data_IF_952412884629
#
_entry.id   IF_952412884629
#
_cell.length_a   1.000
_cell.length_b   1.000
_cell.length_c   1.000
_cell.angle_alpha   90.00
_cell.angle_beta   90.00
_cell.angle_gamma   90.00
#
_symmetry.space_group_name_H-M   'P 1'
#
loop_
_entity.id
_entity.type
_entity.pdbx_description
1 polymer ?
#
# COMPACT_ATOMS: atom_id res chain seq x y z
N UNK A 1 20.13 10.49 -15.39
CA UNK A 1 19.64 10.49 -16.25
C UNK A 1 19.33 11.35 -17.45
N UNK A 2 19.55 11.67 -18.69
CA UNK A 2 18.90 12.48 -19.19
C UNK A 2 17.44 12.54 -19.46
N UNK A 3 16.83 13.89 -19.74
CA UNK A 3 15.62 13.97 -19.74
C UNK A 3 14.65 13.03 -20.71
N UNK A 4 15.52 12.39 -22.02
CA UNK A 4 15.44 11.55 -22.96
C UNK A 4 15.17 9.94 -22.13
N UNK A 5 15.99 9.70 -21.31
CA UNK A 5 15.88 8.25 -20.96
C UNK A 5 14.80 8.25 -19.53
N UNK A 6 13.96 8.88 -19.19
CA UNK A 6 13.42 9.23 -17.83
C UNK A 6 12.30 7.76 -17.95
N UNK A 7 11.52 7.69 -19.26
CA UNK A 7 10.60 6.38 -18.80
C UNK A 7 11.60 4.90 -18.66
N UNK A 8 12.87 5.09 -19.00
CA UNK A 8 13.57 3.68 -19.31
C UNK A 8 14.36 3.60 -17.58
N UNK A 9 14.49 4.64 -17.29
CA UNK A 9 15.50 4.50 -15.88
C UNK A 9 13.85 4.59 -14.35
N UNK A 10 12.78 4.25 -14.81
CA UNK A 10 11.77 3.36 -14.09
C UNK A 10 12.28 2.11 -14.03
N UNK A 11 12.42 1.26 -15.18
CA UNK A 11 12.12 -0.20 -15.48
C UNK A 11 13.75 -0.26 -14.61
N UNK A 12 14.56 0.51 -14.74
CA UNK A 12 16.02 -0.11 -14.23
C UNK A 12 15.76 0.39 -12.52
N UNK A 13 15.44 1.03 -12.24
CA UNK A 13 15.18 1.79 -10.56
C UNK A 13 14.03 0.25 -10.02
N UNK A 14 12.96 -0.23 -10.77
CA UNK A 14 12.40 -1.22 -10.20
C UNK A 14 12.79 -2.61 -10.14
N UNK A 15 13.64 -2.97 -11.05
CA UNK A 15 14.38 -3.93 -11.63
C UNK A 15 15.90 -4.50 -10.71
N UNK A 16 16.39 -3.25 -10.43
CA UNK A 16 17.75 -3.13 -9.89
C UNK A 16 18.16 -3.92 -8.44
N UNK A 17 16.69 -3.94 -7.64
CA UNK A 17 16.74 -4.93 -6.61
C UNK A 17 15.64 -5.47 -6.06
N UNK A 18 15.74 -6.82 -5.89
CA UNK A 18 14.59 -7.66 -5.02
C UNK A 18 13.92 -6.69 -3.46
N UNK A 19 15.04 -5.83 -3.20
CA UNK A 19 13.85 -4.94 -1.95
C UNK A 19 13.15 -3.29 -2.45
N UNK A 20 12.11 -3.40 -1.58
CA UNK A 20 11.38 -2.48 -1.95
C UNK A 20 11.10 -1.53 -0.63
N UNK A 21 11.87 -1.14 0.35
CA UNK A 21 12.00 -0.46 1.24
C UNK A 21 11.25 1.22 1.53
N UNK A 22 12.43 1.99 0.88
CA UNK A 22 11.80 3.67 0.76
C UNK A 22 12.52 4.12 -0.41
N UNK A 23 12.48 4.79 -1.08
CA UNK A 23 12.27 5.68 -2.51
C UNK A 23 12.10 6.82 -2.25
N UNK A 24 12.58 7.85 -3.22
CA UNK A 24 12.06 9.25 -3.67
C UNK A 24 12.18 10.08 -4.61
N UNK A 25 11.47 10.75 -5.14
CA UNK A 25 11.10 11.49 -6.40
C UNK A 25 11.70 12.85 -6.06
N UNK A 26 12.65 13.51 -6.58
CA UNK A 26 13.04 15.53 -6.47
C UNK A 26 12.86 15.60 -7.99
N UNK A 27 11.57 16.18 -8.00
CA UNK A 27 11.29 16.84 -9.54
C UNK A 27 10.42 18.28 -8.75
N UNK A 28 10.56 19.18 -9.94
CA UNK A 28 8.85 20.77 -9.84
C UNK A 28 7.96 19.75 -10.33
N UNK A 29 8.15 19.76 -11.65
CA UNK A 29 6.83 18.96 -12.40
C UNK A 29 6.09 17.89 -12.28
N UNK A 30 4.71 18.39 -12.22
CA UNK A 30 3.85 17.23 -11.36
C UNK A 30 3.35 16.44 -11.95
N UNK A 31 3.27 16.17 -13.66
CA UNK A 31 3.52 15.18 -14.54
C UNK A 31 5.09 13.77 -14.13
N UNK A 32 5.93 14.36 -14.19
CA UNK A 32 6.79 13.90 -14.11
C UNK A 32 6.59 13.11 -12.51
N UNK A 33 6.36 13.80 -11.45
CA UNK A 33 6.04 13.13 -10.31
C UNK A 33 4.44 12.07 -10.00
N UNK A 34 3.58 12.45 -10.96
CA UNK A 34 2.98 11.43 -11.35
C UNK A 34 2.71 9.97 -11.97
N UNK A 35 3.64 10.20 -13.24
CA UNK A 35 4.29 9.19 -13.92
C UNK A 35 5.61 8.58 -13.28
N UNK A 36 6.25 9.11 -12.20
CA UNK A 36 7.29 7.91 -11.28
C UNK A 36 6.29 7.62 -10.09
N UNK A 37 5.25 8.14 -9.63
CA UNK A 37 4.82 7.95 -9.64
C UNK A 37 3.85 6.54 -8.93
N UNK A 38 3.36 6.21 -10.63
CA UNK A 38 2.82 5.04 -11.21
C UNK A 38 3.48 4.08 -11.57
N UNK A 39 4.96 4.31 -12.31
CA UNK A 39 5.51 3.34 -12.69
C UNK A 39 6.51 2.76 -11.28
N UNK A 40 6.79 3.42 -10.24
CA UNK A 40 7.76 2.95 -9.37
C UNK A 40 6.76 2.70 -8.15
N UNK A 41 5.40 2.26 -8.03
CA UNK A 41 4.53 2.28 -7.15
C UNK A 41 4.53 0.99 -6.39
N UNK A 42 4.87 0.03 -7.10
CA UNK A 42 5.75 -1.49 -5.95
C UNK A 42 7.02 -1.54 -5.48
N UNK A 43 7.67 -0.43 -5.70
CA UNK A 43 9.47 -0.35 -5.74
C UNK A 43 9.51 0.24 -4.34
N UNK A 44 9.02 0.66 -3.45
CA UNK A 44 9.16 1.20 -2.19
C UNK A 44 7.83 1.19 -1.61
N UNK A 45 7.98 0.68 -0.39
CA UNK A 45 6.73 0.85 0.32
C UNK A 45 6.58 2.21 1.37
N UNK A 46 7.77 3.00 1.17
CA UNK A 46 8.00 4.34 1.79
C UNK A 46 8.18 4.92 0.47
N UNK A 47 7.83 5.82 0.06
CA UNK A 47 7.49 6.91 -1.17
C UNK A 47 7.59 7.97 -0.80
N UNK A 48 8.91 9.13 -1.35
CA UNK A 48 8.95 10.36 -0.70
C UNK A 48 8.78 11.18 -1.77
N UNK A 49 7.90 12.48 -2.18
CA UNK A 49 8.38 13.08 -2.61
C UNK A 49 9.09 14.55 -2.60
N UNK A 50 10.02 15.33 -2.95
CA UNK A 50 10.84 16.08 -2.41
C UNK A 50 11.39 16.59 -0.82
N UNK A 51 11.50 14.90 -0.51
CA UNK A 51 11.94 14.74 0.88
C UNK A 51 12.91 13.78 0.95
N UNK A 52 13.64 13.50 1.98
CA UNK A 52 14.47 12.55 2.50
C UNK A 52 13.79 11.10 2.04
N UNK A 53 14.63 9.96 1.39
CA UNK A 53 14.47 8.87 0.85
C UNK A 53 14.56 7.82 2.32
N UNK A 54 14.95 8.34 3.52
CA UNK A 54 15.14 7.41 4.84
C UNK A 54 14.49 8.30 5.54
N UNK A 55 13.38 9.79 5.15
CA UNK A 55 12.52 10.41 6.54
C UNK A 55 11.12 9.68 7.10
N UNK A 56 11.58 8.53 7.77
CA UNK A 56 10.57 7.58 8.43
C UNK A 56 10.39 8.96 10.26
N UNK A 57 9.79 9.28 9.90
CA UNK A 57 9.30 10.19 10.92
C UNK A 57 8.13 9.42 11.90
N UNK A 58 8.33 9.07 12.97
CA UNK A 58 7.17 8.21 14.27
C UNK A 58 6.15 9.65 14.04
N UNK A 59 5.20 9.16 13.77
CA UNK A 59 3.94 10.16 14.03
C UNK A 59 3.16 10.54 12.87
N UNK A 60 4.19 11.07 12.16
CA UNK A 60 4.11 11.50 10.60
C UNK A 60 3.43 10.37 9.91
N UNK A 61 4.36 9.19 9.30
CA UNK A 61 3.97 8.54 8.21
C UNK A 61 4.31 6.72 9.17
N UNK A 62 3.31 6.09 8.72
CA UNK A 62 3.84 4.52 9.01
C UNK A 62 4.59 3.89 8.17
N UNK A 63 5.73 3.23 8.61
CA UNK A 63 6.97 2.58 7.91
C UNK A 63 6.81 1.00 8.37
N UNK A 64 6.80 0.61 6.69
CA UNK A 64 7.33 -0.50 6.10
C UNK A 64 7.54 -0.48 4.65
N UNK A 65 8.49 -1.87 3.91
CA UNK A 65 8.38 -1.72 2.64
C UNK A 65 7.97 -3.72 2.15
N UNK A 66 7.34 -3.55 0.81
CA UNK A 66 7.77 -5.21 0.10
C UNK A 66 8.37 -5.70 -0.59
N UNK A 67 7.96 -6.46 -0.79
CA UNK A 67 9.73 -7.68 -1.84
C UNK A 67 10.30 -7.75 -0.99
N UNK A 68 11.48 -8.24 -0.70
CA UNK A 68 12.28 -8.81 0.20
C UNK A 68 12.54 -7.68 1.08
N UNK A 69 11.65 -6.83 1.14
CA UNK A 69 12.22 -5.70 2.78
C UNK A 69 10.65 -5.92 3.72
N UNK A 70 9.86 -6.59 2.92
CA UNK A 70 8.85 -7.52 4.43
C UNK A 70 7.75 -7.80 3.52
N UNK A 71 6.78 -7.67 4.69
CA UNK A 71 5.53 -7.61 4.05
C UNK A 71 4.54 -6.33 4.04
N UNK A 72 5.25 -5.31 4.40
CA UNK A 72 4.73 -3.92 4.29
C UNK A 72 3.88 -3.69 5.02
N UNK A 73 3.34 -4.34 6.66
CA UNK A 73 2.26 -4.01 7.25
C UNK A 73 2.34 -2.91 7.97
N UNK A 74 3.09 -1.92 7.87
CA UNK A 74 3.42 -0.45 8.24
C UNK A 74 3.11 -0.33 9.13
N UNK A 75 4.46 -0.22 10.11
CA UNK A 75 4.46 0.16 11.80
C UNK A 75 4.24 1.55 11.73
N UNK A 76 3.48 1.38 13.35
CA UNK A 76 3.14 3.40 13.24
C UNK A 76 1.72 3.46 12.50
N UNK A 77 1.05 2.40 12.18
CA UNK A 77 -0.08 2.35 11.17
C UNK A 77 -1.85 1.33 12.19
N UNK A 78 -2.36 2.08 12.18
CA UNK A 78 -3.76 0.99 12.96
C UNK A 78 -3.68 -0.41 12.00
N UNK A 79 -3.52 0.14 11.26
CA UNK A 79 -3.86 -1.19 9.69
C UNK A 79 -2.44 -2.54 10.32
N UNK A 80 -1.13 -2.09 11.03
CA UNK A 80 -0.44 -3.01 11.50
C UNK A 80 -1.01 -4.04 12.54
N UNK A 81 -2.26 -3.54 13.48
CA UNK A 81 -2.36 -4.37 14.56
C UNK A 81 -3.25 -5.21 13.83
N UNK A 82 -3.46 -5.59 12.63
CA UNK A 82 -4.86 -6.65 11.94
C UNK A 82 -4.09 -7.97 11.81
N UNK A 83 -2.18 -7.60 12.13
CA UNK A 83 -1.35 -8.78 12.14
C UNK A 83 -1.42 -9.79 13.16
N UNK A 84 -2.01 -9.08 14.38
CA UNK A 84 -1.93 -9.25 15.92
C UNK A 84 -2.73 -9.90 16.11
N UNK A 85 -3.96 -9.72 15.34
CA UNK A 85 -5.26 -10.09 16.21
C UNK A 85 -6.03 -11.12 15.16
N UNK A 86 -6.93 -11.97 15.79
CA UNK A 86 -7.65 -13.02 15.16
C UNK A 86 -8.94 -12.15 15.13
N UNK A 87 -9.41 -11.90 13.73
CA UNK A 87 -11.27 -11.46 14.00
C UNK A 87 -12.01 -12.47 13.76
N UNK A 88 -13.06 -12.17 15.39
CA UNK A 88 -14.57 -13.26 14.93
C UNK A 88 -15.63 -12.52 15.16
N UNK A 89 -16.47 -12.97 14.23
CA UNK A 89 -17.70 -12.08 13.68
C UNK A 89 -18.65 -13.00 14.55
N UNK A 90 -20.03 -12.73 15.46
CA UNK A 90 -20.60 -12.88 16.30
C UNK A 90 -22.05 -12.29 15.80
N UNK A 91 -23.16 -13.30 14.93
CA UNK A 91 -24.38 -12.96 14.99
C UNK A 91 -25.39 -13.50 15.64
N UNK A 92 -25.83 -12.65 16.47
CA UNK A 92 -27.15 -13.96 17.21
C UNK A 92 -28.71 -13.43 16.42
N UNK A 93 -29.56 -14.14 16.47
CA UNK A 93 -30.85 -13.74 16.07
C UNK A 93 -31.98 -14.56 17.19
N UNK A 94 -32.67 -13.61 17.30
CA UNK A 94 -33.64 -13.44 18.82
C UNK A 94 -34.73 -14.30 18.47
N UNK A 95 -35.27 -13.60 17.26
CA UNK A 95 -36.34 -14.62 16.60
C UNK A 95 -35.62 -15.79 15.50
N UNK A 96 -35.91 -17.30 15.72
CA UNK A 96 -34.98 -18.33 14.66
C UNK A 96 -35.62 -18.01 13.21
N UNK A 97 -35.05 -17.95 12.17
CA UNK A 97 -35.97 -17.96 11.34
C UNK A 97 -36.67 -19.46 11.01
N UNK A 98 -37.87 -19.60 10.68
CA UNK A 98 -38.54 -20.41 10.28
C UNK A 98 -38.35 -21.43 8.82
N UNK A 99 -38.26 -20.24 7.90
CA UNK A 99 -37.87 -20.69 6.25
C UNK A 99 -36.54 -20.72 6.15
N UNK A 100 -35.90 -21.05 5.44
CA UNK A 100 -34.45 -21.42 5.01
C UNK A 100 -34.32 -20.37 3.73
N UNK A 101 -35.15 -19.53 3.17
CA UNK A 101 -35.05 -18.47 2.13
C UNK A 101 -35.05 -17.45 2.58
N UNK A 102 -34.41 -16.90 2.39
CA UNK A 102 -34.25 -14.97 2.11
C UNK A 102 -35.36 -14.39 1.93
N UNK A 103 -35.81 -13.46 2.32
CA UNK A 103 -36.75 -12.68 2.08
C UNK A 103 -36.87 -12.51 0.56
N UNK A 104 -35.75 -11.42 0.17
CA UNK A 104 -35.72 -11.40 -0.80
C UNK A 104 -35.79 -12.29 -2.25
N UNK A 105 -36.15 -14.22 -1.74
CA UNK A 105 -36.31 -14.95 -2.43
C UNK A 105 -37.89 -15.41 -2.46
N UNK A 106 -38.63 -15.04 -1.81
CA UNK A 106 -39.62 -15.09 -1.35
C UNK A 106 -40.74 -14.31 -2.75
N UNK A 107 -41.66 -15.42 -2.92
CA UNK A 107 -42.07 -14.83 -4.39
C UNK A 107 -43.44 -13.72 -3.52
N UNK A 108 -43.59 -12.88 -4.26
CA UNK A 108 -44.64 -11.92 -3.86
C UNK A 108 -46.16 -12.86 -3.94
#
# INVERSE_FOLDING_TARGET
>A
YADAEWSDMFEIVDKTSEYALTGAVLAQDRQAITDATWALRNSAGNFYINDKPTGAVVGQQPFGGGRGSGTNDKAGAKVNLLRWVSQRTIKETFVPPTDYRYPFLQAD
#
